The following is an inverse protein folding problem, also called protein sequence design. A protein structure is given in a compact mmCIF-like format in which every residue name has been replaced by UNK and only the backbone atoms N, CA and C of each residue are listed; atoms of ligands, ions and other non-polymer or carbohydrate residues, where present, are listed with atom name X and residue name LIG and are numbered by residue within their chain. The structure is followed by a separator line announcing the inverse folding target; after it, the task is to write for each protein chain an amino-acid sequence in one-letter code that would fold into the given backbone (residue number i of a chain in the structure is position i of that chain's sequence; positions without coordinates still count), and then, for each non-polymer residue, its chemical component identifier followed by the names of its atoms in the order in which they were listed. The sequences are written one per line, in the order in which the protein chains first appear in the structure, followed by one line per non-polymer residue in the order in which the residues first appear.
data_IF_447460561107
#
_entry.id   IF_447460561107
#
_cell.length_a   1.000
_cell.length_b   1.000
_cell.length_c   1.000
_cell.angle_alpha   90.00
_cell.angle_beta   90.00
_cell.angle_gamma   90.00
#
_symmetry.space_group_name_H-M   'P 1'
#
loop_
_entity.id
_entity.type
_entity.pdbx_description
1 polymer ?
#
# COMPACT_ATOMS: atom_id res chain seq x y z
N UNK A 1 1.87 29.34 -56.93
CA UNK A 1 1.76 27.32 -56.32
C UNK A 1 2.20 27.15 -54.93
N UNK A 2 1.84 26.94 -53.67
CA UNK A 2 2.34 27.43 -52.74
C UNK A 2 2.26 26.06 -51.74
N UNK A 3 3.27 25.36 -51.72
CA UNK A 3 3.33 23.72 -51.22
C UNK A 3 3.17 23.87 -49.54
N UNK A 4 1.58 23.45 -49.30
CA UNK A 4 1.48 23.22 -48.04
C UNK A 4 2.04 22.23 -47.47
N UNK A 5 2.67 22.48 -46.31
CA UNK A 5 3.85 21.42 -45.81
C UNK A 5 3.23 20.74 -44.71
N UNK A 6 2.51 19.75 -44.86
CA UNK A 6 1.49 18.89 -43.85
C UNK A 6 2.74 18.11 -42.92
N UNK A 7 2.92 18.50 -41.42
CA UNK A 7 3.62 17.72 -40.23
C UNK A 7 2.89 16.90 -39.69
N UNK A 8 2.82 15.43 -40.07
CA UNK A 8 2.11 14.28 -39.24
C UNK A 8 2.91 14.18 -38.15
N UNK A 9 2.86 14.93 -37.19
CA UNK A 9 2.51 14.53 -35.70
C UNK A 9 2.07 13.11 -35.48
N UNK A 10 2.92 11.87 -35.48
CA UNK A 10 2.59 10.44 -34.99
C UNK A 10 2.80 10.72 -33.35
N UNK A 11 1.84 10.65 -32.99
CA UNK A 11 1.57 10.67 -31.33
C UNK A 11 1.90 9.06 -31.18
N UNK A 12 3.24 8.15 -30.89
CA UNK A 12 3.18 7.38 -29.89
C UNK A 12 2.90 7.07 -29.24
N UNK A 13 1.00 6.58 -29.40
CA UNK A 13 0.53 6.16 -27.95
C UNK A 13 0.92 4.80 -27.29
N UNK A 14 2.22 4.85 -26.55
CA UNK A 14 2.77 4.03 -25.95
C UNK A 14 1.49 3.42 -24.91
N UNK A 15 1.03 2.84 -25.30
CA UNK A 15 0.37 0.92 -25.02
C UNK A 15 1.02 0.71 -23.24
N UNK A 16 0.89 0.99 -22.31
CA UNK A 16 1.81 0.40 -21.44
C UNK A 16 0.56 -0.27 -20.92
N UNK A 17 1.28 -2.02 -21.45
CA UNK A 17 0.84 -3.29 -21.23
C UNK A 17 1.29 -3.58 -19.66
N UNK A 18 0.35 -3.10 -18.97
CA UNK A 18 0.78 -3.68 -17.42
C UNK A 18 0.71 -4.93 -17.29
N UNK A 19 1.73 -5.76 -17.67
CA UNK A 19 1.87 -7.48 -16.99
C UNK A 19 1.47 -7.55 -15.69
N UNK A 20 0.32 -8.31 -15.60
CA UNK A 20 -0.52 -8.20 -13.99
C UNK A 20 0.39 -9.25 -13.89
N UNK A 21 1.50 -8.91 -13.07
CA UNK A 21 2.54 -9.79 -12.23
C UNK A 21 1.15 -10.47 -10.70
N UNK A 22 1.46 -11.87 -10.52
CA UNK A 22 1.33 -12.43 -9.39
C UNK A 22 1.73 -12.10 -8.29
N UNK A 23 0.54 -10.85 -8.03
CA UNK A 23 1.05 -10.64 -6.69
C UNK A 23 -0.02 -10.26 -5.59
N UNK A 24 -0.48 -10.62 -4.59
CA UNK A 24 -1.24 -10.05 -3.54
C UNK A 24 -1.33 -8.72 -3.33
N UNK A 25 -2.68 -8.29 -3.40
CA UNK A 25 -3.00 -7.04 -3.43
C UNK A 25 -4.28 -6.38 -1.98
N UNK A 26 -3.26 -5.70 -1.66
CA UNK A 26 -3.96 -4.99 -0.33
C UNK A 26 -4.32 -3.39 -0.39
N UNK A 27 -5.22 -3.39 -0.56
CA UNK A 27 -6.15 -1.66 -0.50
C UNK A 27 -6.18 -1.29 1.24
N UNK A 28 -5.82 -0.16 1.28
CA UNK A 28 -5.29 0.44 2.34
C UNK A 28 -6.12 1.62 2.86
N UNK A 29 -6.94 1.71 3.32
CA UNK A 29 -8.17 3.17 3.40
C UNK A 29 -8.19 3.67 4.77
N UNK A 30 -8.97 4.76 4.74
CA UNK A 30 -8.55 5.79 5.99
C UNK A 30 -7.21 6.61 6.47
N UNK A 31 -6.47 6.73 5.28
CA UNK A 31 -5.22 7.48 5.30
C UNK A 31 -5.43 9.02 5.17
N UNK A 32 -5.25 9.69 6.10
CA UNK A 32 -5.67 11.35 6.75
C UNK A 32 -5.06 11.85 5.83
N UNK A 33 -3.58 11.83 5.68
CA UNK A 33 -2.96 12.88 5.01
C UNK A 33 -2.25 12.34 3.25
N UNK A 34 -1.49 12.45 2.97
CA UNK A 34 -0.39 12.85 1.67
C UNK A 34 1.18 12.35 2.20
N UNK A 35 1.42 12.47 3.60
CA UNK A 35 2.59 12.60 3.78
C UNK A 35 3.07 11.21 4.02
N UNK A 36 4.65 11.17 3.91
CA UNK A 36 5.33 10.13 3.55
C UNK A 36 5.24 9.21 3.09
N UNK A 37 5.20 7.50 3.96
CA UNK A 37 4.66 6.72 3.23
C UNK A 37 3.89 5.39 4.41
N UNK A 38 2.76 4.86 3.43
CA UNK A 38 2.68 3.64 4.12
C UNK A 38 3.46 2.43 4.07
N UNK A 39 3.77 1.64 4.97
CA UNK A 39 4.53 0.88 5.29
C UNK A 39 3.93 -0.36 5.64
N UNK A 40 4.22 -1.84 5.23
CA UNK A 40 3.17 -3.08 4.68
C UNK A 40 4.62 -4.32 5.19
N UNK A 41 3.91 -4.97 6.38
CA UNK A 41 4.80 -6.49 6.28
C UNK A 41 3.96 -7.23 6.94
N UNK A 42 4.02 -8.36 5.66
CA UNK A 42 3.65 -9.77 5.56
C UNK A 42 4.74 -11.00 6.57
N UNK A 43 4.09 -11.49 7.68
CA UNK A 43 4.66 -12.65 8.37
C UNK A 43 3.36 -13.48 8.57
N UNK A 44 3.63 -15.13 8.51
CA UNK A 44 3.46 -16.04 8.26
C UNK A 44 3.53 -16.42 9.98
N UNK A 45 4.74 -16.85 10.82
CA UNK A 45 4.59 -16.87 11.99
C UNK A 45 6.12 -16.07 12.46
N UNK A 46 6.18 -16.39 13.90
CA UNK A 46 7.62 -15.19 14.01
C UNK A 46 9.03 -15.96 13.91
N UNK A 47 8.93 -16.75 12.93
CA UNK A 47 10.54 -17.14 12.46
C UNK A 47 10.65 -17.25 11.14
N UNK A 48 9.13 -16.89 10.37
CA UNK A 48 9.19 -16.38 8.95
C UNK A 48 10.15 -15.09 9.16
N UNK A 49 10.99 -15.20 7.69
CA UNK A 49 11.11 -13.91 7.15
C UNK A 49 10.45 -13.04 6.85
N UNK A 50 10.17 -11.98 7.02
CA UNK A 50 9.21 -10.90 6.56
C UNK A 50 9.17 -10.61 5.83
N UNK A 51 8.32 -10.47 4.67
CA UNK A 51 7.79 -9.79 3.02
C UNK A 51 7.45 -8.09 3.34
N UNK A 52 8.17 -7.20 2.81
CA UNK A 52 7.54 -5.82 2.78
C UNK A 52 7.29 -5.32 1.60
N UNK A 53 5.96 -4.23 1.70
CA UNK A 53 5.07 -3.40 1.13
C UNK A 53 5.69 -2.21 1.39
N UNK A 54 5.62 -0.98 -0.43
CA UNK A 54 5.64 0.65 0.15
C UNK A 54 4.75 0.75 -0.45
N UNK A 55 4.36 1.95 -0.17
CA UNK A 55 3.60 3.14 -1.44
C UNK A 55 4.00 4.02 -0.25
N UNK A 56 3.73 5.55 -1.44
CA UNK A 56 3.83 7.15 -1.13
C UNK A 56 2.28 6.75 -0.51
N UNK A 57 2.32 7.56 0.74
CA UNK A 57 0.60 7.91 1.32
C UNK A 57 -0.22 8.67 0.17
N UNK A 58 -1.31 8.23 0.37
CA UNK A 58 -1.99 9.20 -0.41
C UNK A 58 -3.27 8.78 0.33
N UNK A 59 -4.36 10.44 0.47
CA UNK A 59 -5.36 10.90 1.31
C UNK A 59 -6.59 9.82 0.71
N UNK A 60 -7.41 8.99 1.89
CA UNK A 60 -7.94 8.08 1.10
C UNK A 60 -7.69 6.73 1.28
N UNK A 61 -7.36 6.37 0.55
CA UNK A 61 -6.73 5.21 0.08
C UNK A 61 -5.41 4.55 -0.68
N UNK A 62 -4.79 3.91 -0.56
CA UNK A 62 -3.36 3.66 -1.26
C UNK A 62 -3.95 1.96 -1.65
N UNK A 63 -3.44 1.26 -2.96
CA UNK A 63 -3.37 -0.16 -3.32
C UNK A 63 -2.00 -0.43 -3.28
N UNK A 64 -1.20 -1.75 -2.58
CA UNK A 64 -0.24 -1.91 -3.12
C UNK A 64 0.47 -3.61 -2.77
N UNK A 65 0.66 -4.05 -3.72
CA UNK A 65 0.61 -5.16 -4.43
C UNK A 65 2.19 -5.86 -4.04
N UNK A 66 2.10 -6.85 -2.93
CA UNK A 66 3.32 -7.56 -2.78
C UNK A 66 3.04 -8.99 -3.45
N UNK A 67 4.52 -9.21 -4.20
CA UNK A 67 4.78 -9.86 -4.93
C UNK A 67 5.30 -11.01 -4.46
N UNK A 68 4.98 -12.95 -4.84
CA UNK A 68 5.58 -13.67 -4.16
C UNK A 68 5.53 -14.27 -2.76
N UNK A 69 3.60 -13.96 -1.89
CA UNK A 69 3.68 -14.43 -1.28
C UNK A 69 3.41 -16.13 -1.79
N UNK A 70 3.90 -16.85 -0.56
CA UNK A 70 3.87 -18.41 -0.84
C UNK A 70 2.61 -18.81 0.43
N UNK A 71 2.88 -18.21 1.13
CA UNK A 71 1.72 -18.81 2.24
C UNK A 71 0.68 -18.74 2.78
N UNK A 72 0.20 -20.08 2.87
CA UNK A 72 -1.33 -19.94 2.73
C UNK A 72 -2.02 -19.29 4.16
N UNK A 73 -1.32 -18.82 4.83
CA UNK A 73 -1.63 -17.52 6.20
C UNK A 73 -0.39 -16.91 6.43
N UNK A 74 -1.19 -15.67 6.95
CA UNK A 74 0.01 -14.28 7.27
C UNK A 74 -0.83 -13.20 8.16
N UNK A 75 0.07 -12.89 8.80
CA UNK A 75 -0.33 -11.77 9.28
C UNK A 75 0.33 -10.31 8.73
N UNK A 76 -0.98 -9.27 8.15
CA UNK A 76 -0.93 -8.10 7.59
C UNK A 76 -0.51 -7.25 9.16
N UNK A 77 0.71 -6.17 8.99
CA UNK A 77 0.87 -5.02 9.51
C UNK A 77 1.23 -3.38 8.89
N UNK A 78 -0.01 -2.98 8.80
CA UNK A 78 0.65 -1.48 8.17
C UNK A 78 0.77 -0.48 9.41
N UNK A 79 1.79 0.62 8.40
CA UNK A 79 1.74 1.78 9.63
C UNK A 79 1.66 2.82 8.47
N UNK A 80 1.19 3.88 8.84
CA UNK A 80 1.66 5.41 8.09
C UNK A 80 2.72 5.95 9.01
N UNK A 81 3.68 5.98 8.36
CA UNK A 81 4.90 6.58 8.09
C UNK A 81 4.91 7.98 7.78
N UNK A 82 4.58 9.05 8.63
CA UNK A 82 4.49 10.64 8.19
C UNK A 82 5.50 11.01 8.09
N UNK A 83 6.56 10.56 8.93
CA UNK A 83 8.14 11.62 9.03
C UNK A 83 8.96 10.96 8.30
N UNK A 84 8.49 9.18 7.45
CA UNK A 84 10.02 8.85 7.15
C UNK A 84 11.03 7.87 7.83
N UNK A 85 10.68 8.19 9.11
CA UNK A 85 11.23 7.56 10.26
C UNK A 85 11.35 5.84 10.55
N UNK A 86 10.84 5.53 9.39
CA UNK A 86 10.76 3.77 9.01
C UNK A 86 10.50 3.15 10.55
N UNK A 87 9.38 3.63 11.35
CA UNK A 87 9.24 3.08 13.12
C UNK A 87 7.81 3.53 12.82
N UNK A 88 6.87 3.19 14.18
CA UNK A 88 5.45 3.58 14.15
C UNK A 88 5.80 4.68 15.34
N UNK A 89 5.70 5.73 15.43
CA UNK A 89 5.80 7.01 15.95
C UNK A 89 4.57 6.81 17.44
N UNK A 90 5.08 6.70 18.46
CA UNK A 90 4.39 6.83 19.95
C UNK A 90 4.35 7.88 21.03
N UNK A 91 3.39 8.50 21.67
CA UNK A 91 3.39 9.68 22.37
C UNK A 91 4.34 8.93 23.92
N UNK A 92 4.50 9.98 24.77
CA UNK A 92 5.08 9.32 25.96
C UNK A 92 4.51 8.08 26.69
N UNK A 93 3.30 7.80 26.49
CA UNK A 93 2.90 6.49 27.05
C UNK A 93 2.90 5.26 25.91
N UNK A 94 3.31 5.35 25.02
CA UNK A 94 3.54 4.34 23.94
C UNK A 94 2.45 4.24 23.34
N UNK A 95 1.36 4.93 23.39
CA UNK A 95 0.35 4.77 22.31
C UNK A 95 0.87 5.59 21.24
N UNK A 96 0.52 4.92 19.68
CA UNK A 96 0.42 5.10 18.59
C UNK A 96 0.04 6.86 18.14
N UNK A 97 0.94 7.64 17.39
CA UNK A 97 0.41 9.03 16.81
C UNK A 97 0.28 9.21 15.71
N UNK A 98 0.60 7.83 14.76
CA UNK A 98 0.52 7.29 13.37
C UNK A 98 -0.91 6.26 13.26
N UNK A 99 -0.76 6.27 11.58
CA UNK A 99 -2.09 5.07 11.80
C UNK A 99 -1.36 4.08 11.68
N UNK A 100 -2.48 2.86 12.14
CA UNK A 100 -1.70 1.15 11.75
C UNK A 100 -3.04 0.40 11.75
N UNK A 101 -2.77 -0.69 11.19
CA UNK A 101 -3.43 -1.79 11.26
C UNK A 101 -3.03 -3.25 11.47
N UNK A 102 -3.68 -4.10 11.91
CA UNK A 102 -3.07 -5.14 12.32
C UNK A 102 -4.30 -6.34 11.76
N UNK A 103 -3.77 -7.36 10.77
CA UNK A 103 -4.80 -8.59 10.28
C UNK A 103 -4.27 -9.45 10.07
N UNK A 104 -4.96 -11.06 10.42
CA UNK A 104 -4.63 -12.23 10.02
C UNK A 104 -5.20 -12.25 8.50
N UNK A 105 -4.75 -12.98 7.45
CA UNK A 105 -5.15 -13.48 6.22
C UNK A 105 -5.01 -14.56 5.68
N UNK A 106 -6.32 -15.61 5.12
CA UNK A 106 -5.80 -16.41 4.84
C UNK A 106 -6.19 -16.69 3.47
N UNK A 107 -5.49 -16.50 2.22
CA UNK A 107 -5.36 -16.51 0.91
C UNK A 107 -6.49 -17.43 0.62
N UNK A 108 -7.74 -17.26 0.36
CA UNK A 108 -8.93 -18.44 -0.31
C UNK A 108 -8.53 -19.12 -1.76
N UNK A 109 -7.80 -17.62 -2.70
CA UNK A 109 -7.28 -18.10 -4.05
C UNK A 109 -6.34 -17.21 -4.13
N UNK A 110 -5.36 -17.33 -5.49
CA UNK A 110 -4.27 -17.00 -6.07
C UNK A 110 -4.43 -15.28 -6.04
N UNK A 111 -5.49 -15.04 -6.12
CA UNK A 111 -5.83 -13.30 -6.51
C UNK A 111 -6.53 -12.69 -5.21
N UNK A 112 -6.29 -13.25 -4.06
CA UNK A 112 -7.45 -12.43 -3.02
C UNK A 112 -6.69 -10.91 -3.14
N UNK A 113 -7.94 -10.23 -3.01
CA UNK A 113 -7.33 -8.80 -2.93
C UNK A 113 -8.36 -8.38 -1.26
N UNK A 114 -7.02 -7.63 -0.38
CA UNK A 114 -7.18 -7.88 0.75
C UNK A 114 -7.70 -5.97 1.43
N UNK A 115 -8.65 -5.83 1.86
CA UNK A 115 -9.11 -4.48 2.33
C UNK A 115 -8.63 -4.16 3.81
N UNK A 116 -7.69 -3.28 4.05
CA UNK A 116 -7.99 -2.88 5.40
C UNK A 116 -8.25 -1.61 5.30
N UNK A 117 -8.08 -0.90 6.98
CA UNK A 117 -8.48 0.17 6.91
C UNK A 117 -7.43 0.60 8.30
N UNK A 118 -6.55 1.78 7.92
CA UNK A 118 -5.82 2.20 9.22
C UNK A 118 -6.37 3.27 10.29
N UNK A 119 -6.26 2.90 11.70
CA UNK A 119 -6.93 3.14 12.36
C UNK A 119 -6.01 3.95 13.54
N UNK A 120 -6.24 5.43 13.96
CA UNK A 120 -5.66 6.36 14.27
C UNK A 120 -6.53 7.02 16.06
N UNK A 121 -5.36 7.05 16.77
CA UNK A 121 -6.20 7.02 18.23
C UNK A 121 -6.14 8.76 18.18
N UNK A 122 -5.68 9.43 17.56
CA UNK A 122 -6.52 10.86 17.58
C UNK A 122 -7.90 10.88 16.35
N UNK A 123 -8.19 10.31 16.08
CA UNK A 123 -9.41 10.68 15.25
C UNK A 123 -10.65 10.72 16.15
N UNK A 124 -11.64 11.75 16.06
CA UNK A 124 -12.69 11.34 16.98
C UNK A 124 -13.89 10.96 16.26
N UNK A 125 -13.77 10.35 15.29
CA UNK A 125 -14.67 9.20 14.48
C UNK A 125 -14.28 8.24 14.79
N UNK A 126 -13.47 7.95 15.43
CA UNK A 126 -12.68 6.44 15.49
C UNK A 126 -13.01 5.67 17.43
N UNK A 127 -14.02 7.05 17.99
CA UNK A 127 -14.34 6.92 19.97
C UNK A 127 -15.78 6.14 20.15
#
# INVERSE_FOLDING_TARGET
MIMKTIWFIIALLSLSVSASAKGFSISIGNIRNDNGNILVMLQADGQSKPVYGMAKAQKGEVTITIEEVTWDHFTISVFHDENENWQIDTDEQGKPVEGFAREKHHPKKKEDACKLKLFYFDNPLER
#
